data_IF_539133840639
#
_entry.id   IF_539133840639
#
_cell.length_a   1.000
_cell.length_b   1.000
_cell.length_c   1.000
_cell.angle_alpha   90.00
_cell.angle_beta   90.00
_cell.angle_gamma   90.00
#
_symmetry.space_group_name_H-M   'P 1'
#
loop_
_entity.id
_entity.type
_entity.pdbx_description
1 polymer ?
#
# COMPACT_ATOMS: atom_id res chain seq x y z
N UNK A 1 5.85 -3.79 -9.80
CA UNK A 1 5.19 -4.40 -10.76
C UNK A 1 3.39 -3.94 -10.99
N UNK A 2 3.34 -3.17 -12.28
CA UNK A 2 2.17 -2.54 -12.49
C UNK A 2 2.00 -3.95 -14.14
N UNK A 3 0.72 -3.97 -14.65
CA UNK A 3 0.75 -5.09 -15.55
C UNK A 3 1.13 -4.23 -17.02
N UNK A 4 1.51 -4.72 -17.83
CA UNK A 4 2.14 -4.15 -19.11
C UNK A 4 1.20 -3.54 -19.20
N UNK A 5 -0.18 -4.28 -19.43
CA UNK A 5 -1.51 -3.18 -20.41
C UNK A 5 -1.63 -1.48 -19.25
N UNK A 6 -1.27 -1.55 -18.03
CA UNK A 6 -1.38 -0.28 -17.23
C UNK A 6 -0.23 0.62 -17.16
N UNK A 7 0.70 0.02 -17.59
CA UNK A 7 1.92 0.75 -17.82
C UNK A 7 2.00 1.25 -19.09
N UNK A 8 1.55 0.60 -20.27
CA UNK A 8 1.19 1.27 -21.67
C UNK A 8 0.18 2.47 -21.93
N UNK A 9 -0.96 2.31 -20.92
CA UNK A 9 -1.60 3.86 -20.47
C UNK A 9 -1.06 4.60 -19.94
N UNK A 10 -0.17 4.46 -18.73
CA UNK A 10 0.62 5.84 -18.58
C UNK A 10 1.85 6.10 -19.73
N UNK A 11 2.21 5.17 -20.28
CA UNK A 11 2.97 6.34 -21.55
C UNK A 11 2.66 6.44 -22.07
N UNK A 12 1.12 6.40 -23.26
CA UNK A 12 0.42 7.67 -23.84
C UNK A 12 -0.29 8.47 -22.76
N UNK A 13 -0.27 8.77 -21.63
CA UNK A 13 -0.58 9.78 -20.80
C UNK A 13 0.46 10.97 -20.53
N UNK A 14 1.25 10.57 -20.54
CA UNK A 14 2.55 11.37 -19.55
C UNK A 14 3.62 12.01 -20.39
N UNK A 15 3.92 11.10 -21.98
CA UNK A 15 5.05 11.22 -22.43
C UNK A 15 5.62 12.64 -23.24
N UNK A 16 6.79 13.42 -23.25
CA UNK A 16 7.90 12.44 -22.30
C UNK A 16 8.34 12.34 -21.20
N UNK A 17 8.60 11.96 -20.06
CA UNK A 17 9.19 12.07 -18.78
C UNK A 17 10.18 11.88 -19.04
N UNK A 18 10.38 13.25 -17.97
CA UNK A 18 11.57 13.95 -17.33
C UNK A 18 12.37 12.77 -16.20
N UNK A 19 14.04 13.32 -16.03
CA UNK A 19 14.51 12.28 -14.98
C UNK A 19 14.81 13.56 -14.09
N UNK A 20 14.63 13.15 -13.17
CA UNK A 20 15.22 14.25 -11.73
C UNK A 20 15.78 13.53 -10.34
N UNK A 21 17.10 14.22 -10.10
CA UNK A 21 17.22 13.46 -9.12
C UNK A 21 17.48 14.54 -7.71
N UNK A 22 16.60 14.32 -6.71
CA UNK A 22 16.48 15.41 -5.10
C UNK A 22 16.31 16.60 -5.82
N UNK A 23 15.12 16.81 -6.54
CA UNK A 23 14.54 17.95 -7.19
C UNK A 23 15.28 18.64 -8.52
N UNK A 24 16.26 17.76 -9.08
CA UNK A 24 17.13 18.57 -10.04
C UNK A 24 17.01 17.74 -11.24
N UNK A 25 16.81 18.17 -12.45
CA UNK A 25 16.88 17.83 -13.87
C UNK A 25 18.06 16.73 -13.98
N UNK A 26 18.07 15.46 -13.79
CA UNK A 26 19.02 14.34 -14.65
C UNK A 26 19.47 15.25 -16.02
N UNK A 27 20.68 15.37 -16.28
CA UNK A 27 21.28 15.74 -17.43
C UNK A 27 21.94 14.60 -18.53
N UNK A 28 21.62 14.52 -19.79
CA UNK A 28 22.38 13.54 -20.45
C UNK A 28 23.85 14.07 -20.38
N UNK A 29 24.69 13.38 -21.38
CA UNK A 29 26.14 13.88 -22.05
C UNK A 29 25.93 15.09 -22.66
N UNK A 30 25.36 15.33 -22.95
CA UNK A 30 24.91 16.61 -23.79
C UNK A 30 24.76 17.74 -22.99
N UNK A 31 24.28 17.56 -21.76
CA UNK A 31 23.58 18.69 -20.59
C UNK A 31 22.26 19.11 -21.41
N UNK A 32 21.46 18.23 -21.91
CA UNK A 32 20.17 18.41 -21.88
C UNK A 32 19.22 17.60 -21.00
N UNK A 33 18.23 18.27 -20.35
CA UNK A 33 17.08 17.17 -19.72
C UNK A 33 16.93 15.83 -20.11
N UNK A 34 17.06 14.72 -19.24
CA UNK A 34 17.09 13.86 -20.25
C UNK A 34 15.78 13.26 -19.98
N UNK A 35 15.04 12.44 -21.08
CA UNK A 35 13.92 12.24 -21.06
C UNK A 35 13.50 10.98 -21.72
N UNK A 36 12.46 10.04 -21.34
CA UNK A 36 12.00 8.97 -21.68
C UNK A 36 10.31 8.94 -22.46
N UNK A 37 10.25 8.21 -23.31
CA UNK A 37 8.67 8.29 -24.03
C UNK A 37 7.86 7.22 -22.93
N UNK A 38 8.93 6.33 -22.01
CA UNK A 38 7.92 5.87 -21.25
C UNK A 38 8.56 5.70 -19.90
N UNK A 39 7.29 5.36 -19.22
CA UNK A 39 7.13 5.88 -17.99
C UNK A 39 8.23 4.88 -17.02
N UNK A 40 8.80 5.37 -15.78
CA UNK A 40 9.36 4.60 -14.67
C UNK A 40 9.10 2.65 -14.82
N UNK A 41 9.86 1.96 -14.53
CA UNK A 41 9.44 0.42 -14.18
C UNK A 41 9.48 -0.93 -13.02
N UNK A 42 8.90 -0.73 -12.52
CA UNK A 42 8.65 -1.63 -11.24
C UNK A 42 9.06 -3.36 -11.80
N UNK A 43 10.03 -4.22 -11.27
CA UNK A 43 10.55 -5.05 -11.54
C UNK A 43 10.71 -6.40 -10.96
N UNK A 44 10.59 -7.44 -10.93
CA UNK A 44 11.01 -8.51 -9.52
C UNK A 44 11.80 -9.51 -10.41
N UNK A 45 13.23 -8.82 -11.20
CA UNK A 45 13.74 -10.10 -11.80
C UNK A 45 14.00 -11.22 -10.98
N UNK A 46 14.53 -11.00 -10.02
CA UNK A 46 15.00 -12.41 -8.68
C UNK A 46 14.00 -13.24 -8.81
N UNK A 47 12.55 -13.29 -8.43
CA UNK A 47 11.83 -13.71 -8.38
C UNK A 47 11.14 -14.47 -9.02
N UNK A 48 10.50 -13.51 -10.14
CA UNK A 48 9.98 -13.45 -11.72
C UNK A 48 10.99 -14.13 -12.82
N UNK A 49 11.79 -14.36 -12.55
CA UNK A 49 13.16 -14.44 -13.81
C UNK A 49 12.44 -15.40 -14.94
N UNK A 50 13.26 -15.45 -16.15
CA UNK A 50 12.75 -15.95 -17.56
C UNK A 50 13.18 -17.55 -17.71
N UNK A 51 13.95 -17.75 -16.01
CA UNK A 51 14.71 -19.13 -15.95
C UNK A 51 13.38 -20.30 -15.37
N UNK A 52 12.31 -19.56 -14.92
CA UNK A 52 11.11 -20.03 -14.02
C UNK A 52 10.63 -20.65 -15.25
N UNK A 53 10.88 -22.16 -15.72
CA UNK A 53 10.47 -22.58 -16.80
C UNK A 53 8.69 -23.43 -16.51
N UNK A 54 9.09 -24.59 -15.39
CA UNK A 54 8.07 -24.90 -14.37
C UNK A 54 7.15 -23.98 -13.70
N UNK A 55 5.65 -23.53 -14.21
CA UNK A 55 4.68 -22.28 -13.86
C UNK A 55 5.57 -21.19 -13.86
N UNK A 56 6.02 -20.40 -14.85
CA UNK A 56 6.43 -18.68 -14.82
C UNK A 56 5.47 -17.97 -14.21
N UNK A 57 6.64 -17.65 -13.16
CA UNK A 57 5.94 -16.25 -11.91
C UNK A 57 4.80 -15.21 -12.59
N UNK A 58 5.26 -15.13 -13.55
CA UNK A 58 4.51 -13.45 -14.73
C UNK A 58 3.12 -14.07 -15.16
N UNK A 59 3.17 -15.66 -15.76
CA UNK A 59 2.05 -15.87 -16.04
C UNK A 59 1.19 -16.00 -15.22
N UNK A 60 1.54 -16.87 -13.89
CA UNK A 60 0.58 -17.01 -12.70
C UNK A 60 -0.11 -15.46 -12.08
N UNK A 61 1.05 -14.53 -11.97
CA UNK A 61 0.51 -12.95 -11.87
C UNK A 61 -0.28 -12.51 -12.34
N UNK A 62 -0.20 -13.07 -13.88
CA UNK A 62 -0.87 -12.27 -14.76
C UNK A 62 -2.79 -12.50 -14.76
N UNK A 63 -2.66 -13.98 -14.95
CA UNK A 63 -3.50 -15.16 -14.41
C UNK A 63 -4.44 -14.71 -13.43
N UNK A 64 -3.71 -14.65 -12.11
CA UNK A 64 -4.19 -14.87 -11.01
C UNK A 64 -4.92 -13.49 -10.34
N UNK A 65 -4.49 -12.48 -10.80
CA UNK A 65 -4.61 -11.19 -9.80
C UNK A 65 -4.73 -10.14 -11.21
N UNK A 66 -3.90 -10.17 -12.35
CA UNK A 66 -4.35 -8.86 -13.12
C UNK A 66 -5.20 -9.02 -14.20
N UNK A 67 -5.57 -9.99 -14.76
CA UNK A 67 -6.71 -10.14 -15.45
C UNK A 67 -7.74 -10.21 -15.26
N UNK A 68 -8.37 -10.91 -13.99
CA UNK A 68 -9.62 -10.45 -13.21
C UNK A 68 -9.75 -9.05 -12.88
N UNK A 69 -8.58 -8.54 -13.02
CA UNK A 69 -9.32 -6.88 -12.33
C UNK A 69 -8.76 -5.69 -13.84
N UNK A 70 -8.67 -6.28 -14.68
CA UNK A 70 -8.17 -5.64 -15.68
C UNK A 70 -9.02 -4.82 -16.13
N UNK A 71 -10.36 -5.06 -17.03
CA UNK A 71 -11.18 -4.19 -17.42
C UNK A 71 -11.86 -3.42 -16.24
N UNK A 72 -11.74 -3.98 -14.72
CA UNK A 72 -11.88 -2.97 -13.94
C UNK A 72 -11.22 -1.97 -13.56
N UNK A 73 -10.01 -2.43 -13.95
CA UNK A 73 -9.02 -0.93 -13.52
C UNK A 73 -9.12 -0.07 -14.48
N UNK A 74 -9.30 -0.40 -15.76
CA UNK A 74 -9.06 0.34 -17.36
C UNK A 74 -10.60 1.15 -16.63
N UNK A 75 -11.97 0.81 -16.79
CA UNK A 75 -13.02 1.15 -16.38
C UNK A 75 -12.86 1.93 -15.11
N UNK A 76 -12.09 2.39 -13.98
CA UNK A 76 -12.21 2.78 -13.38
C UNK A 76 -11.13 4.20 -13.74
N UNK A 77 -10.40 3.78 -14.51
CA UNK A 77 -9.35 5.11 -15.14
C UNK A 77 -10.32 5.74 -15.96
N UNK A 78 -11.20 5.11 -16.57
CA UNK A 78 -11.69 5.82 -17.18
C UNK A 78 -13.24 6.53 -17.28
N UNK A 79 -13.62 6.65 -15.75
CA UNK A 79 -14.63 7.14 -14.58
C UNK A 79 -15.75 6.19 -14.51
N UNK A 80 -15.60 4.86 -14.61
CA UNK A 80 -16.35 3.64 -14.21
C UNK A 80 -16.47 4.23 -12.84
N UNK A 81 -17.63 4.06 -11.95
CA UNK A 81 -18.07 4.95 -10.68
C UNK A 81 -18.37 3.67 -9.93
N UNK A 82 -18.44 2.59 -9.98
CA UNK A 82 -19.54 1.30 -9.60
C UNK A 82 -18.52 0.04 -9.70
N UNK A 83 -18.40 -0.76 -8.39
CA UNK A 83 -17.80 -1.97 -8.41
C UNK A 83 -18.86 -2.83 -7.56
N UNK A 84 -19.39 -4.13 -7.70
CA UNK A 84 -20.07 -4.83 -7.04
C UNK A 84 -19.20 -6.57 -6.85
N UNK A 85 -20.30 -6.72 -5.76
CA UNK A 85 -19.76 -8.20 -5.81
C UNK A 85 -17.87 -9.10 -6.04
N UNK A 86 -17.95 -9.71 -6.96
CA UNK A 86 -16.77 -10.23 -7.08
C UNK A 86 -15.64 -9.51 -7.90
N UNK A 87 -16.60 -7.96 -8.38
CA UNK A 87 -15.33 -7.24 -9.39
C UNK A 87 -14.40 -6.74 -7.95
N UNK A 88 -15.22 -6.18 -6.47
CA UNK A 88 -14.51 -5.63 -5.55
C UNK A 88 -13.55 -7.04 -5.02
N UNK A 89 -13.86 -7.84 -4.97
CA UNK A 89 -13.01 -8.84 -4.51
C UNK A 89 -11.57 -8.74 -5.54
N UNK A 90 -11.86 -9.26 -6.91
CA UNK A 90 -10.84 -9.24 -7.83
C UNK A 90 -9.88 -7.40 -7.74
N UNK A 91 -10.98 -6.72 -8.14
CA UNK A 91 -10.04 -5.45 -7.15
C UNK A 91 -9.25 -5.41 -6.26
N UNK A 92 -9.92 -5.52 -4.83
CA UNK A 92 -8.93 -5.66 -3.69
C UNK A 92 -7.87 -6.37 -3.66
N UNK A 93 -8.05 -7.88 -4.16
CA UNK A 93 -6.96 -8.96 -4.77
C UNK A 93 -5.50 -8.20 -5.53
N UNK A 94 -6.25 -7.22 -6.76
CA UNK A 94 -5.21 -7.14 -7.28
C UNK A 94 -4.70 -6.10 -6.54
N UNK A 95 -5.27 -4.61 -5.90
CA UNK A 95 -4.35 -3.74 -5.55
C UNK A 95 -3.28 -4.27 -4.37
N UNK A 96 -4.00 -5.37 -3.62
CA UNK A 96 -2.96 -6.00 -2.30
C UNK A 96 -1.64 -6.51 -3.10
N UNK A 97 -1.81 -7.23 -3.94
CA UNK A 97 -1.07 -8.03 -4.80
C UNK A 97 0.00 -6.73 -5.62
N UNK A 98 -0.36 -5.65 -6.18
CA UNK A 98 0.24 -4.40 -6.76
C UNK A 98 0.80 -3.97 -5.35
N UNK A 99 0.46 -3.64 -4.45
CA UNK A 99 1.22 -2.84 -3.28
C UNK A 99 2.63 -3.50 -2.59
N UNK A 100 1.87 -4.85 -2.47
CA UNK A 100 2.85 -6.01 -1.85
C UNK A 100 3.84 -6.27 -2.55
N UNK A 101 4.01 -6.63 -3.91
CA UNK A 101 4.75 -6.62 -4.52
C UNK A 101 5.56 -5.37 -5.24
N UNK A 102 4.90 -4.06 -4.91
CA UNK A 102 5.80 -2.94 -5.54
C UNK A 102 6.46 -2.80 -4.04
N UNK A 103 6.40 -3.16 -3.12
CA UNK A 103 7.33 -3.35 -1.76
C UNK A 103 8.27 -4.31 -1.22
N UNK A 104 8.05 -5.68 -2.29
CA UNK A 104 9.20 -6.14 -2.06
C UNK A 104 10.54 -6.17 -2.29
N UNK A 105 11.47 -6.65 -1.33
CA UNK A 105 12.75 -6.01 -1.34
C UNK A 105 13.77 -6.05 -2.70
N UNK A 106 13.40 -7.47 -3.20
CA UNK A 106 13.84 -7.56 -4.76
C UNK A 106 13.33 -6.73 -6.20
N UNK A 107 12.62 -5.83 -5.82
CA UNK A 107 12.04 -4.61 -5.92
C UNK A 107 12.94 -3.89 -6.88
N UNK A 108 13.22 -3.93 -8.17
CA UNK A 108 14.09 -2.90 -8.86
C UNK A 108 13.66 -2.04 -9.56
N UNK A 109 13.77 -0.87 -9.56
CA UNK A 109 13.43 0.41 -10.44
C UNK A 109 13.56 1.35 -11.60
N UNK A 110 13.59 0.32 -12.47
CA UNK A 110 14.79 0.71 -14.07
C UNK A 110 13.70 2.10 -14.14
N UNK A 111 14.62 3.01 -14.63
CA UNK A 111 14.07 3.93 -14.61
C UNK A 111 13.51 5.65 -13.87
N UNK A 112 13.40 4.72 -12.68
CA UNK A 112 12.30 5.61 -11.40
C UNK A 112 13.20 6.57 -11.15
N UNK A 113 12.44 7.67 -10.28
CA UNK A 113 13.02 8.84 -9.58
C UNK A 113 13.48 7.68 -8.19
N UNK A 114 12.53 7.22 -7.91
CA UNK A 114 12.78 6.47 -6.55
C UNK A 114 13.89 5.94 -6.21
N UNK A 115 15.10 6.14 -6.68
CA UNK A 115 16.26 4.46 -6.98
C UNK A 115 16.17 4.46 -5.25
N UNK A 116 15.86 5.42 -4.34
CA UNK A 116 16.37 4.99 -3.23
C UNK A 116 15.07 4.42 -2.41
N UNK A 117 13.79 4.20 -2.83
CA UNK A 117 13.13 3.32 -2.21
C UNK A 117 13.44 1.71 -1.52
N UNK A 118 13.95 1.41 -0.54
CA UNK A 118 13.73 0.79 0.11
C UNK A 118 12.36 -0.09 0.03
N UNK A 119 12.48 -1.35 -0.23
CA UNK A 119 11.14 -2.10 -0.26
C UNK A 119 11.40 -2.85 1.43
N UNK A 120 10.18 -3.46 1.78
CA UNK A 120 10.58 -4.08 3.27
C UNK A 120 11.50 -4.37 4.02
N UNK A 121 12.44 -3.75 4.84
CA UNK A 121 13.23 -5.01 5.31
C UNK A 121 13.18 -6.14 5.29
N UNK A 122 11.98 -6.08 6.36
CA UNK A 122 11.41 -7.59 6.74
C UNK A 122 10.67 -8.16 6.22
N UNK A 123 10.60 -8.00 4.48
CA UNK A 123 9.77 -8.92 4.01
C UNK A 123 9.78 -10.06 4.22
N UNK A 124 8.77 -10.91 4.56
CA UNK A 124 9.02 -13.08 4.87
C UNK A 124 9.18 -13.03 3.13
N UNK A 125 10.32 -14.51 3.41
CA UNK A 125 10.42 -14.82 2.19
C UNK A 125 9.70 -15.57 1.46
N UNK A 126 9.06 -16.71 2.56
CA UNK A 126 7.96 -17.64 1.92
C UNK A 126 6.70 -16.77 1.59
N UNK A 127 6.48 -15.96 1.56
CA UNK A 127 5.32 -14.93 0.97
C UNK A 127 4.27 -15.48 -0.49
N UNK A 128 5.53 -14.95 -0.83
CA UNK A 128 5.49 -14.97 -2.65
C UNK A 128 5.18 -16.65 -2.91
N UNK A 129 5.89 -17.36 -2.07
CA UNK A 129 5.81 -19.09 -2.57
C UNK A 129 4.69 -19.37 -2.11
N UNK A 130 4.26 -19.34 -0.72
CA UNK A 130 2.68 -19.66 -0.36
C UNK A 130 1.85 -19.27 -0.49
N UNK A 131 1.55 -17.45 -1.62
CA UNK A 131 0.43 -16.91 -1.93
C UNK A 131 0.61 -17.64 -3.02
N UNK A 132 1.81 -18.32 -3.93
CA UNK A 132 1.77 -19.00 -5.38
C UNK A 132 1.13 -20.12 -4.96
N UNK A 133 1.09 -20.98 -4.08
CA UNK A 133 0.99 -22.62 -3.91
C UNK A 133 -0.80 -22.54 -3.43
N UNK A 134 -0.91 -21.34 -2.56
CA UNK A 134 -2.40 -20.93 -1.81
C UNK A 134 -3.63 -20.11 -2.16
N UNK A 135 -2.84 -19.09 -3.19
CA UNK A 135 -3.85 -18.01 -3.19
C UNK A 135 -4.50 -17.03 -2.66
N UNK A 136 -3.93 -17.34 -1.53
CA UNK A 136 -4.34 -16.19 -0.21
C UNK A 136 -3.12 -15.82 0.18
N UNK A 137 -3.46 -14.39 0.57
CA UNK A 137 -2.49 -13.42 1.06
C UNK A 137 -2.44 -13.99 2.88
N UNK A 138 -1.52 -13.15 3.47
CA UNK A 138 -1.16 -12.81 4.90
C UNK A 138 -2.32 -12.69 5.64
N UNK A 139 -3.10 -13.12 6.29
CA UNK A 139 -4.06 -12.37 7.33
C UNK A 139 -3.52 -11.48 8.07
N UNK A 140 -2.68 -10.84 8.06
CA UNK A 140 -2.35 -9.93 9.10
C UNK A 140 -1.43 -8.94 7.97
N UNK A 141 -1.94 -9.13 6.64
CA UNK A 141 -2.50 -7.87 5.51
C UNK A 141 -3.54 -7.06 5.62
N UNK A 142 -3.66 -5.88 6.05
CA UNK A 142 -4.90 -4.74 5.66
C UNK A 142 -4.67 -4.13 4.59
N UNK A 143 -5.91 -3.58 3.47
CA UNK A 143 -5.15 -3.01 2.26
C UNK A 143 -6.62 -1.66 2.56
N UNK A 144 -6.17 -0.66 2.55
CA UNK A 144 -7.25 0.65 2.59
C UNK A 144 -7.50 1.36 1.33
N UNK A 145 -8.31 1.62 1.08
CA UNK A 145 -8.48 2.99 -0.31
C UNK A 145 -9.42 4.21 0.34
N UNK A 146 -8.62 5.35 -0.46
CA UNK A 146 -8.87 6.37 -0.37
C UNK A 146 -9.15 7.35 -1.50
N UNK A 147 -9.58 8.01 -1.59
CA UNK A 147 -10.12 8.96 -3.33
C UNK A 147 -9.23 10.11 -3.10
N UNK A 148 -8.72 11.14 -3.64
CA UNK A 148 -8.00 12.25 -3.45
C UNK A 148 -8.40 12.78 -5.14
N UNK A 149 -8.40 14.51 -4.81
CA UNK A 149 -8.30 15.07 -6.14
C UNK A 149 -8.07 16.26 -5.52
N UNK A 150 -6.79 16.81 -6.51
CA UNK A 150 -5.48 17.99 -6.55
C UNK A 150 -6.76 19.06 -6.71
N UNK A 151 -7.53 19.14 -7.14
CA UNK A 151 -8.43 20.09 -7.36
C UNK A 151 -9.51 20.49 -6.79
N UNK A 152 -9.82 19.61 -5.86
CA UNK A 152 -11.22 19.57 -4.81
C UNK A 152 -10.44 20.21 -3.50
N UNK A 153 -10.89 21.24 -2.44
CA UNK A 153 -10.70 21.86 -1.30
C UNK A 153 -11.08 19.84 -0.62
N UNK A 154 -11.89 19.34 -1.10
CA UNK A 154 -12.11 18.07 -0.41
C UNK A 154 -12.68 17.56 1.17
N UNK A 155 -12.52 16.66 1.86
CA UNK A 155 -12.21 16.89 3.42
C UNK A 155 -10.73 15.78 3.71
N UNK A 156 -10.44 16.04 5.25
CA UNK A 156 -9.54 16.07 5.98
C UNK A 156 -9.85 15.31 7.76
N UNK A 157 -9.26 14.91 8.03
CA UNK A 157 -9.06 14.18 9.55
C UNK A 157 -8.90 15.54 10.56
N UNK A 158 -9.84 15.98 11.71
CA UNK A 158 -9.70 16.56 12.65
C UNK A 158 -8.26 16.65 13.40
N UNK A 159 -7.15 17.64 12.95
CA UNK A 159 -6.25 17.51 13.36
C UNK A 159 -4.84 16.24 12.49
N UNK A 160 -3.80 16.15 13.43
CA UNK A 160 -2.88 15.37 12.81
C UNK A 160 -3.07 14.40 13.27
N UNK A 161 -3.06 13.00 12.50
CA UNK A 161 -2.86 12.14 12.83
C UNK A 161 -2.42 10.94 12.43
N UNK A 162 -1.59 9.52 13.53
CA UNK A 162 -0.18 9.41 12.95
C UNK A 162 -0.52 7.71 13.56
N UNK A 163 -0.71 6.61 12.73
CA UNK A 163 -0.59 5.50 13.34
C UNK A 163 0.86 4.85 13.40
N UNK A 164 0.96 4.54 15.04
CA UNK A 164 2.81 4.01 15.31
C UNK A 164 2.32 2.53 14.75
N UNK A 165 2.95 2.30 14.66
CA UNK A 165 3.47 0.38 14.28
C UNK A 165 4.60 0.42 14.98
N UNK A 166 4.19 -0.85 15.92
CA UNK A 166 5.68 -1.62 16.81
C UNK A 166 6.91 -1.84 16.06
N UNK A 167 7.65 -1.67 17.11
CA UNK A 167 9.34 -2.06 16.13
C UNK A 167 9.02 -4.00 16.19
N UNK A 168 8.49 -4.61 16.86
CA UNK A 168 8.42 -6.07 16.52
C UNK A 168 7.34 -6.14 17.98
N UNK A 169 6.43 -7.73 17.23
CA UNK A 169 5.56 -8.62 17.59
C UNK A 169 6.23 -9.10 18.17
N UNK A 170 5.82 -10.23 19.05
CA UNK A 170 6.08 -11.54 19.45
C UNK A 170 4.66 -12.14 20.29
N UNK A 171 4.72 -13.46 19.92
CA UNK A 171 3.72 -14.26 20.48
C UNK A 171 4.79 -15.27 21.20
N UNK A 172 4.03 -16.15 22.20
CA UNK A 172 4.69 -16.97 23.27
C UNK A 172 5.12 -18.83 22.31
N UNK A 173 4.64 -18.85 21.56
CA UNK A 173 4.83 -19.77 20.94
C UNK A 173 5.86 -19.29 19.31
N UNK A 174 6.39 -18.21 19.46
CA UNK A 174 7.91 -17.79 18.70
C UNK A 174 7.03 -17.37 17.43
N UNK A 175 5.41 -16.90 17.42
CA UNK A 175 4.82 -16.64 16.03
C UNK A 175 5.16 -15.01 16.50
N UNK A 176 4.61 -13.86 14.93
CA UNK A 176 4.40 -12.46 15.12
C UNK A 176 5.85 -11.94 13.88
N UNK A 177 5.81 -10.65 14.17
CA UNK A 177 6.74 -10.38 13.12
C UNK A 177 7.04 -9.06 13.20
N UNK A 178 8.01 -8.53 12.23
CA UNK A 178 7.87 -6.62 12.30
C UNK A 178 6.96 -6.12 11.64
N UNK A 179 5.73 -5.52 11.89
CA UNK A 179 4.79 -4.71 11.03
C UNK A 179 5.61 -3.71 10.51
N UNK A 180 5.54 -3.61 8.90
CA UNK A 180 5.05 -2.43 7.72
C UNK A 180 4.32 -1.90 7.57
N UNK A 181 4.59 -0.70 6.68
CA UNK A 181 3.46 -0.16 5.97
C UNK A 181 4.11 0.49 4.74
N UNK A 182 2.93 0.98 3.86
CA UNK A 182 3.51 1.24 2.55
C UNK A 182 2.04 1.93 2.01
N UNK A 183 2.83 3.17 0.97
CA UNK A 183 1.25 3.84 0.54
C UNK A 183 2.00 3.55 -1.48
N UNK A 184 0.74 3.71 -2.38
CA UNK A 184 1.08 3.77 -3.45
C UNK A 184 -0.31 4.25 -3.80
N UNK A 185 -0.28 5.26 -4.86
CA UNK A 185 -1.26 5.95 -5.75
C UNK A 185 -1.17 5.70 -7.22
N UNK A 186 -2.67 5.92 -7.56
CA UNK A 186 -2.80 5.77 -9.30
C UNK A 186 -3.76 6.59 -9.69
N UNK A 187 -3.14 7.20 -10.42
CA UNK A 187 -3.95 8.69 -11.21
C UNK A 187 -4.95 8.04 -12.30
N UNK A 188 -6.35 8.72 -12.21
CA UNK A 188 -7.09 7.94 -13.35
C UNK A 188 -7.20 9.35 -14.36
N UNK A 189 -8.64 9.46 -15.08
CA UNK A 189 -8.15 9.89 -16.47
C UNK A 189 -8.61 11.34 -16.09
N UNK A 190 -9.87 11.29 -14.94
CA UNK A 190 -10.11 12.72 -14.44
C UNK A 190 -9.31 13.83 -13.43
N UNK A 191 -7.78 13.15 -13.37
CA UNK A 191 -6.84 13.66 -12.20
C UNK A 191 -7.02 12.94 -11.32
N UNK A 192 -8.33 12.33 -10.87
CA UNK A 192 -8.76 11.71 -9.51
C UNK A 192 -7.83 10.91 -9.12
N UNK A 193 -7.31 10.86 -7.83
CA UNK A 193 -6.07 9.44 -7.85
C UNK A 193 -6.58 8.68 -6.66
N UNK A 194 -6.85 7.44 -7.06
CA UNK A 194 -7.06 6.32 -5.83
C UNK A 194 -5.80 5.92 -5.23
N UNK A 195 -5.85 6.28 -3.40
CA UNK A 195 -4.25 6.33 -2.65
C UNK A 195 -5.01 4.90 -2.14
N UNK A 196 -4.39 3.66 -2.38
CA UNK A 196 -3.45 2.78 -1.38
C UNK A 196 -2.91 2.89 0.28
N UNK A 197 -3.21 2.24 1.06
CA UNK A 197 -2.37 2.00 2.18
C UNK A 197 -2.32 0.35 2.68
N UNK A 198 -1.45 0.31 2.43
CA UNK A 198 -0.95 -1.36 2.80
C UNK A 198 -0.31 -1.36 4.45
N UNK A 199 -0.72 -2.13 4.86
CA UNK A 199 -0.06 -2.55 6.61
C UNK A 199 0.16 -3.87 6.60
N UNK A 200 1.13 -4.27 6.83
CA UNK A 200 1.48 -5.78 7.61
C UNK A 200 1.64 -5.80 9.06
N UNK A 201 0.77 -6.04 9.70
CA UNK A 201 0.64 -6.14 11.30
C UNK A 201 0.41 -7.32 12.25
N UNK A 202 1.53 -8.22 12.58
CA UNK A 202 1.13 -9.66 12.85
C UNK A 202 0.87 -9.18 14.41
N UNK A 203 -0.37 -9.91 14.98
CA UNK A 203 -0.68 -9.99 15.90
C UNK A 203 -1.71 -8.63 16.79
N UNK A 204 -1.75 -7.59 15.60
CA UNK A 204 -2.57 -6.04 15.92
C UNK A 204 -3.50 -6.55 15.26
N UNK A 205 -4.82 -5.88 15.84
CA UNK A 205 -5.92 -5.12 14.62
C UNK A 205 -5.16 -3.32 14.64
N UNK A 206 -5.73 -3.15 13.44
CA UNK A 206 -5.23 -1.99 12.94
C UNK A 206 -7.07 -1.27 12.95
N UNK A 207 -7.51 -0.24 13.90
CA UNK A 207 -8.19 1.15 13.48
C UNK A 207 -7.86 2.03 12.87
N UNK A 208 -8.39 2.04 11.47
CA UNK A 208 -7.46 2.85 10.70
C UNK A 208 -8.42 4.07 10.20
N UNK A 209 -7.84 5.54 10.31
CA UNK A 209 -8.43 6.54 11.86
C UNK A 209 -9.77 7.16 10.16
N UNK A 210 -9.15 7.06 8.93
CA UNK A 210 -10.35 7.18 7.61
C UNK A 210 -11.40 6.76 7.61
N UNK A 211 -10.99 5.00 7.63
CA UNK A 211 -12.01 4.42 7.50
C UNK A 211 -13.16 4.47 8.57
N UNK A 212 -12.66 4.78 9.80
CA UNK A 212 -13.61 5.56 11.40
C UNK A 212 -13.87 6.50 10.85
N UNK A 213 -13.74 7.76 10.33
CA UNK A 213 -14.28 8.59 9.66
C UNK A 213 -14.94 8.48 8.46
N UNK A 214 -15.06 7.41 7.30
CA UNK A 214 -16.04 6.93 6.40
C UNK A 214 -15.32 7.81 5.01
N UNK A 215 -13.97 8.45 5.30
CA UNK A 215 -12.80 8.98 4.22
C UNK A 215 -12.59 7.78 3.52
N UNK A 216 -12.25 6.93 3.56
CA UNK A 216 -11.67 5.35 3.41
C UNK A 216 -12.30 4.10 3.29
N UNK A 217 -11.86 3.11 2.74
CA UNK A 217 -12.67 1.63 2.30
C UNK A 217 -11.29 1.15 3.17
N UNK A 218 -12.15 0.01 4.06
CA UNK A 218 -11.15 -0.99 4.42
C UNK A 218 -11.14 -2.37 3.08
N UNK A 219 -10.07 -2.69 1.79
CA UNK A 219 -10.64 -3.48 0.65
C UNK A 219 -10.03 -4.84 0.97
N UNK A 220 -9.28 -5.12 2.25
CA UNK A 220 -8.63 -6.37 2.19
C UNK A 220 -8.46 -6.46 3.80
N UNK A 221 -8.92 -7.65 4.56
CA UNK A 221 -8.86 -8.87 3.74
C UNK A 221 -10.50 -9.03 3.65
N UNK A 222 -11.33 -8.29 4.01
CA UNK A 222 -12.96 -7.86 4.23
C UNK A 222 -13.31 -7.19 3.18
N UNK A 223 -13.74 -7.31 1.61
CA UNK A 223 -13.79 -5.96 0.91
C UNK A 223 -15.35 -5.76 0.81
N UNK A 224 -15.78 -5.12 0.85
CA UNK A 224 -16.99 -4.50 1.17
C UNK A 224 -18.03 -4.89 0.08
N UNK A 225 -18.94 -5.27 0.26
CA UNK A 225 -20.03 -5.66 -1.31
C UNK A 225 -20.04 -5.13 -2.39
N UNK A 226 -20.02 -3.52 -2.31
CA UNK A 226 -19.63 -2.96 -3.19
C UNK A 226 -19.18 -1.38 -3.12
N UNK A 227 -18.54 -0.97 -4.15
CA UNK A 227 -18.12 0.41 -4.12
C UNK A 227 -18.29 1.46 -5.15
N UNK A 228 -19.12 2.24 -4.80
CA UNK A 228 -19.51 3.69 -5.41
C UNK A 228 -18.57 4.43 -5.02
N UNK A 229 -17.39 4.66 -6.01
CA UNK A 229 -16.67 6.06 -6.50
C UNK A 229 -16.93 7.16 -6.53
N UNK A 230 -17.81 7.41 -6.86
CA UNK A 230 -19.00 8.69 -7.39
C UNK A 230 -19.62 9.38 -5.65
N UNK A 231 -20.05 8.65 -5.36
CA UNK A 231 -20.18 9.33 -4.02
C UNK A 231 -19.27 9.24 -3.01
N UNK A 232 -18.12 8.43 -2.91
CA UNK A 232 -16.85 8.77 -1.86
C UNK A 232 -16.67 10.00 -1.60
N UNK A 233 -16.51 10.61 -0.58
CA UNK A 233 -15.63 11.59 -0.05
C UNK A 233 -14.38 11.45 -0.85
N UNK A 234 -13.76 13.02 -1.23
CA UNK A 234 -12.79 12.52 -2.08
C UNK A 234 -12.13 13.18 -0.61
N UNK A 235 -10.65 12.99 -0.57
CA UNK A 235 -9.64 13.89 0.57
C UNK A 235 -9.12 15.21 -0.56
N UNK A 236 -9.00 16.04 0.43
CA UNK A 236 -8.50 17.19 -0.31
C UNK A 236 -6.79 17.07 -0.09
N UNK A 237 -5.90 18.40 -0.78
CA UNK A 237 -4.56 18.45 -0.26
C UNK A 237 -4.33 18.00 1.17
N UNK A 238 -4.89 18.41 2.12
CA UNK A 238 -4.45 18.25 3.58
C UNK A 238 -5.16 17.29 3.72
N UNK A 239 -6.35 16.26 3.25
CA UNK A 239 -6.45 14.86 3.49
C UNK A 239 -5.58 14.28 3.47
N UNK A 240 -4.94 14.53 2.23
CA UNK A 240 -4.13 13.29 1.34
C UNK A 240 -2.64 13.29 1.65
N UNK A 241 -1.94 14.77 2.09
CA UNK A 241 -1.12 14.57 2.97
C UNK A 241 -1.14 13.86 4.28
N UNK A 242 -1.89 14.35 5.29
CA UNK A 242 -2.36 13.09 5.96
C UNK A 242 -2.14 11.34 6.22
N UNK A 243 -2.85 11.11 4.65
CA UNK A 243 -2.75 9.93 3.92
C UNK A 243 -1.36 9.46 3.75
N UNK A 244 -0.78 10.24 3.05
CA UNK A 244 0.44 9.92 2.78
C UNK A 244 1.82 9.80 4.58
N UNK A 245 1.49 10.63 5.01
CA UNK A 245 2.55 10.79 6.16
C UNK A 245 1.48 9.86 7.30
N UNK A 246 0.57 9.19 7.36
CA UNK A 246 -0.24 8.48 8.19
C UNK A 246 0.76 7.50 9.36
N UNK A 247 1.95 6.62 8.53
CA UNK A 247 2.33 5.57 8.97
C UNK A 247 3.79 5.92 9.69
N UNK A 248 4.01 5.69 11.14
CA UNK A 248 5.42 6.17 11.65
C UNK A 248 5.62 4.77 12.25
N UNK A 249 7.57 4.60 12.13
CA UNK A 249 7.62 3.15 12.34
C UNK A 249 8.61 3.61 14.24
N UNK A 250 7.92 3.05 15.15
CA UNK A 250 8.08 3.63 16.20
C UNK A 250 9.63 2.89 17.25
N UNK A 251 10.13 1.74 16.49
CA UNK A 251 11.24 1.22 16.48
C UNK A 251 11.44 0.61 18.20
N UNK A 252 9.93 0.68 18.95
CA UNK A 252 10.13 -0.22 19.79
C UNK A 252 9.04 -1.60 19.98
N UNK A 253 9.56 -2.55 20.59
CA UNK A 253 9.19 -4.04 20.28
C UNK A 253 8.20 -4.13 21.65
N UNK A 254 7.79 -5.00 21.81
CA UNK A 254 6.50 -5.72 22.48
C UNK A 254 6.09 -6.95 22.60
N UNK A 255 5.80 -7.91 23.43
CA UNK A 255 5.33 -8.99 23.38
C UNK A 255 3.71 -8.60 23.35
N UNK A 256 3.21 -9.76 22.31
CA UNK A 256 1.88 -8.84 22.28
C UNK A 256 0.83 -10.48 22.88
N UNK A 257 0.14 -9.92 23.89
CA UNK A 257 -1.40 -10.94 24.47
C UNK A 257 -2.18 -11.22 23.16
N UNK A 258 -2.93 -11.92 23.06
CA UNK A 258 -3.88 -12.32 22.12
C UNK A 258 -4.90 -11.19 21.87
N UNK A 259 -5.10 -10.80 20.53
CA UNK A 259 -6.34 -9.87 20.71
C UNK A 259 -5.78 -8.32 21.17
N UNK A 260 -4.78 -8.11 21.38
CA UNK A 260 -4.43 -6.44 20.91
C UNK A 260 -4.82 -5.68 19.45
N UNK A 261 -5.29 -4.72 20.02
CA UNK A 261 -5.80 -3.72 19.36
C UNK A 261 -4.38 -2.07 19.12
N UNK A 262 -4.21 -1.81 18.18
CA UNK A 262 -3.37 -0.28 17.77
C UNK A 262 -4.94 0.28 17.84
N UNK A 263 -4.47 1.51 18.74
CA UNK A 263 -5.59 2.49 18.58
C UNK A 263 -4.62 3.61 17.98
N UNK A 264 -5.31 4.40 17.47
CA UNK A 264 -4.80 6.05 16.83
C UNK A 264 -4.42 6.56 18.12
N UNK A 265 -3.57 7.17 18.07
CA UNK A 265 -3.50 8.43 19.14
C UNK A 265 -3.35 9.82 18.59
N UNK A 266 -4.27 10.96 18.81
CA UNK A 266 -4.14 12.33 18.01
C UNK A 266 -2.55 12.45 18.06
N UNK A 267 -1.96 12.42 17.43
CA UNK A 267 -0.58 13.59 17.61
C UNK A 267 -0.59 14.68 18.25
N UNK A 268 0.37 14.33 19.77
CA UNK A 268 0.31 15.64 20.77
C UNK A 268 0.99 16.73 19.96
N UNK A 269 0.85 17.83 19.79
CA UNK A 269 1.83 18.90 19.51
C UNK A 269 2.99 19.01 20.25
N UNK A 270 2.91 18.40 22.01
CA UNK A 270 3.83 18.54 22.67
C UNK A 270 4.96 17.51 22.66
N UNK A 271 4.88 16.26 22.64
CA UNK A 271 5.50 15.27 22.51
C UNK A 271 5.30 14.34 21.36
N UNK A 272 6.35 14.56 20.15
CA UNK A 272 6.18 13.64 18.98
C UNK A 272 7.43 12.30 19.29
N UNK A 273 7.50 12.10 20.34
CA UNK A 273 7.84 10.74 21.19
C UNK A 273 6.90 9.82 22.00
N UNK A 274 6.04 10.79 22.50
CA UNK A 274 5.05 10.04 23.27
C UNK A 274 4.86 8.73 22.61
N UNK A 275 5.25 7.81 23.42
CA UNK A 275 5.00 6.07 22.74
C UNK A 275 3.63 6.44 22.75
N UNK A 276 3.09 5.20 21.39
CA UNK A 276 1.33 4.72 21.52
C UNK A 276 1.31 4.40 22.35
N UNK A 277 -0.13 4.32 23.06
CA UNK A 277 -0.82 3.95 24.03
C UNK A 277 -1.93 2.65 22.74
N UNK A 278 -0.68 1.12 23.18
CA UNK A 278 -1.15 0.08 23.09
C UNK A 278 -2.58 0.04 24.04
N UNK A 279 -3.83 -0.64 23.56
CA UNK A 279 -4.70 -1.22 24.16
C UNK A 279 -5.28 -2.60 23.88
N UNK A 280 -4.05 -3.45 24.55
CA UNK A 280 -4.27 -4.92 24.58
C UNK A 280 -5.82 -4.99 25.12
N UNK A 281 -6.96 -5.41 24.75
CA UNK A 281 -8.28 -6.10 25.42
C UNK A 281 -7.17 -7.03 26.66
N UNK A 282 -7.88 -6.60 27.89
CA UNK A 282 -7.14 -7.74 29.21
C UNK A 282 -8.19 -8.52 29.62
N UNK A 283 -7.41 -9.95 28.93
CA UNK A 283 -8.20 -11.00 29.57
C UNK A 283 -7.53 -11.51 30.81
N UNK A 284 -8.20 -11.49 32.10
CA UNK A 284 -7.67 -11.23 33.25
C UNK A 284 -6.19 -12.54 33.28
N UNK A 285 -5.45 -11.66 33.03
CA UNK A 285 -3.93 -11.98 33.33
C UNK A 285 -2.39 -11.48 32.41
N UNK A 286 -3.11 -10.71 31.39
CA UNK A 286 -2.15 -9.63 30.38
C UNK A 286 -1.55 -8.91 31.48
N UNK A 287 0.12 -9.14 31.52
CA UNK A 287 0.99 -8.27 31.79
C UNK A 287 2.04 -7.55 30.44
N UNK A 288 2.03 -6.62 30.58
CA UNK A 288 2.60 -5.49 29.18
C UNK A 288 4.11 -5.40 30.23
N UNK A 289 5.03 -6.43 29.73
CA UNK A 289 6.09 -6.06 29.82
C UNK A 289 7.24 -5.51 28.84
N UNK A 290 7.60 -4.40 29.49
CA UNK A 290 8.16 -3.09 29.02
C UNK A 290 9.49 -3.26 28.46
N UNK A 291 10.36 -4.21 27.90
CA UNK A 291 11.78 -4.31 27.36
C UNK A 291 12.42 -2.96 27.30
#
# INVERSE_FOLDING_TARGET
MLPQWLQRRFDRLGAPFTYEVSGSPELNRDKNVRSTPQAARVMLREICSSGDRVDNCNSWLEHTFEQPARELVLGLAAGRTLLADAEVVAFARWATKTVLLYMHPSSTYEGSLFKDRTGWASFPPHWLTDLRQTGAFPADLSLWLALHDPQSEGVALPGDVVLALPGRTTRDDGGGGVPEAANLSLRLDDNRVLAFSLAFHPLCDVVHPFVDGMLALHLWPNPPESINFASRPVLGRQGFAQWQGLWSNNGTSFGVPDGCRLLVEPASTRDPLSAPSFRCGAGPGARVVRF
#
